data_IF_317073223437
#
_entry.id   IF_317073223437
#
_cell.length_a   1.000
_cell.length_b   1.000
_cell.length_c   1.000
_cell.angle_alpha   90.00
_cell.angle_beta   90.00
_cell.angle_gamma   90.00
#
_symmetry.space_group_name_H-M   'P 1'
#
loop_
_entity.id
_entity.type
_entity.pdbx_description
1 polymer ?
#
# COMPACT_ATOMS: atom_id res chain seq x y z
N UNK A 1 6.06 -23.35 -3.95
CA UNK A 1 5.39 -23.09 -2.81
C UNK A 1 4.60 -21.92 -3.59
N UNK A 2 3.50 -21.56 -3.97
CA UNK A 2 3.11 -20.50 -4.60
C UNK A 2 2.51 -19.67 -3.13
N UNK A 3 3.38 -18.89 -2.67
CA UNK A 3 3.11 -17.70 -1.51
C UNK A 3 2.05 -17.51 -2.02
N UNK A 4 0.54 -17.65 -1.71
CA UNK A 4 -1.01 -16.97 -1.79
C UNK A 4 -0.55 -15.33 -1.33
N UNK A 5 -0.68 -14.36 -1.92
CA UNK A 5 -1.00 -12.99 -1.82
C UNK A 5 -1.90 -12.78 -1.61
N UNK A 6 -2.04 -12.03 -0.07
CA UNK A 6 -3.69 -11.45 0.32
C UNK A 6 -3.50 -10.23 -0.07
N UNK A 7 -4.88 -10.16 -0.92
CA UNK A 7 -5.02 -8.83 -1.84
C UNK A 7 -5.65 -8.01 -1.18
N UNK A 8 -6.15 -8.05 0.16
CA UNK A 8 -6.37 -7.37 1.04
C UNK A 8 -5.43 -6.74 2.64
N UNK A 9 -4.90 -7.46 2.29
CA UNK A 9 -3.35 -7.19 3.09
C UNK A 9 -2.44 -5.84 2.47
N UNK A 10 -2.48 -4.55 3.03
CA UNK A 10 -1.16 -3.53 2.16
C UNK A 10 -0.20 -4.02 2.61
N UNK A 11 0.67 -3.92 1.10
CA UNK A 11 2.02 -4.77 0.93
C UNK A 11 3.25 -4.03 1.55
N UNK A 12 2.74 -2.73 2.63
CA UNK A 12 3.45 -2.00 3.03
C UNK A 12 3.83 -2.30 4.36
N UNK A 13 2.60 -1.57 4.81
CA UNK A 13 2.49 -1.78 6.43
C UNK A 13 1.48 -3.39 7.37
N UNK A 14 0.99 -4.39 6.31
CA UNK A 14 0.98 -5.85 6.75
C UNK A 14 -0.61 -5.86 7.54
N UNK A 15 -1.36 -4.35 7.43
CA UNK A 15 -2.34 -4.32 7.77
C UNK A 15 -3.33 -4.02 6.94
N UNK A 16 -5.04 -4.45 7.39
CA UNK A 16 -5.73 -4.11 6.10
C UNK A 16 -5.97 -3.11 5.19
N UNK A 17 -5.97 -3.20 3.93
CA UNK A 17 -6.01 -2.06 3.30
C UNK A 17 -7.48 -1.50 2.80
N UNK A 18 -8.10 -1.85 3.72
CA UNK A 18 -9.61 -1.75 3.30
C UNK A 18 -9.62 -1.05 1.86
N UNK A 19 -9.39 -1.94 0.67
CA UNK A 19 -9.89 -1.51 -0.49
C UNK A 19 -11.31 -2.02 -1.01
N UNK A 20 -12.24 -1.80 -1.22
CA UNK A 20 -13.68 -2.39 -2.03
C UNK A 20 -13.67 -2.27 -3.42
N UNK A 21 -12.33 -2.71 -4.33
CA UNK A 21 -12.48 -2.72 -5.30
C UNK A 21 -13.23 -4.03 -6.17
N UNK A 22 -13.51 -4.92 -5.47
CA UNK A 22 -14.11 -6.26 -5.10
C UNK A 22 -15.98 -6.21 -4.77
N UNK A 23 -15.91 -5.11 -4.33
CA UNK A 23 -17.41 -4.78 -3.67
C UNK A 23 -18.23 -4.11 -4.98
N UNK A 24 -19.52 -3.84 -4.77
CA UNK A 24 -20.55 -3.28 -5.53
C UNK A 24 -20.63 -1.72 -5.67
N UNK A 25 -19.58 -1.41 -4.61
CA UNK A 25 -19.36 0.28 -4.32
C UNK A 25 -18.19 0.80 -4.68
N UNK A 26 -18.28 1.74 -5.09
CA UNK A 26 -16.65 2.40 -5.57
C UNK A 26 -15.29 2.62 -4.59
N UNK A 27 -14.59 2.43 -4.89
CA UNK A 27 -13.91 2.35 -4.31
C UNK A 27 -13.07 3.43 -3.80
N UNK A 28 -12.32 3.98 -2.58
CA UNK A 28 -11.91 5.28 -2.54
C UNK A 28 -10.79 5.27 -2.96
N UNK A 29 -10.05 4.01 -3.88
CA UNK A 29 -8.64 4.11 -4.31
C UNK A 29 -9.00 4.59 -5.67
N UNK A 30 -10.02 4.74 -6.17
CA UNK A 30 -10.40 5.40 -7.80
C UNK A 30 -10.15 6.87 -7.45
N UNK A 31 -10.13 7.40 -6.75
CA UNK A 31 -10.62 8.94 -6.08
C UNK A 31 -8.96 9.64 -5.58
N UNK A 32 -7.87 8.83 -5.39
CA UNK A 32 -6.54 9.00 -4.96
C UNK A 32 -5.59 8.92 -5.69
N UNK A 33 -4.95 9.99 -5.92
CA UNK A 33 -3.33 9.81 -6.60
C UNK A 33 -2.42 8.73 -5.97
N UNK A 34 -1.99 8.12 -5.55
CA UNK A 34 -0.81 7.22 -5.26
C UNK A 34 1.00 7.86 -5.85
N UNK A 35 1.47 8.32 -4.78
CA UNK A 35 2.36 9.10 -5.34
C UNK A 35 3.53 7.32 -6.29
N UNK A 36 4.14 7.80 -6.98
CA UNK A 36 5.10 6.51 -7.93
C UNK A 36 6.43 6.30 -7.27
N UNK A 37 6.74 7.29 -5.85
CA UNK A 37 7.76 6.90 -5.28
C UNK A 37 7.41 5.90 -4.41
N UNK A 38 6.23 5.94 -3.68
CA UNK A 38 5.50 4.89 -3.08
C UNK A 38 5.20 3.91 -3.62
N UNK A 39 5.12 3.62 -4.76
CA UNK A 39 4.60 2.13 -5.53
C UNK A 39 5.81 1.46 -6.01
N UNK A 40 7.24 2.28 -5.86
CA UNK A 40 8.25 1.44 -5.70
C UNK A 40 8.72 1.48 -4.57
N UNK A 41 8.34 1.49 -3.28
CA UNK A 41 8.30 0.96 -2.29
C UNK A 41 8.01 -0.63 -2.10
N UNK A 42 7.11 -1.08 -2.97
CA UNK A 42 6.42 -2.82 -2.81
C UNK A 42 6.99 -3.31 -3.45
N UNK A 43 7.43 -4.70 -2.33
CA UNK A 43 8.02 -5.66 -3.32
C UNK A 43 7.72 -5.96 -4.43
N UNK A 44 8.54 -6.73 -5.64
CA UNK A 44 8.02 -7.15 -6.44
C UNK A 44 7.32 -8.15 -6.45
N UNK A 45 7.94 -9.13 -5.46
CA UNK A 45 5.75 -9.97 -5.60
C UNK A 45 4.87 -9.52 -5.41
N UNK A 46 4.49 -8.38 -4.71
CA UNK A 46 3.33 -8.01 -4.10
C UNK A 46 3.12 -6.61 -5.40
N UNK A 47 3.71 -6.40 -5.97
CA UNK A 47 3.04 -5.20 -7.04
C UNK A 47 2.07 -5.57 -7.59
N UNK A 48 1.11 -4.63 -8.16
CA UNK A 48 -0.11 -4.64 -8.63
C UNK A 48 -0.98 -5.82 -8.64
N UNK A 49 -0.96 -6.66 -6.94
CA UNK A 49 -1.39 -7.55 -6.29
C UNK A 49 -2.01 -7.19 -4.99
N UNK A 50 -1.66 -6.16 -4.67
CA UNK A 50 -2.71 -5.64 -3.64
C UNK A 50 -2.05 -4.76 -2.91
N UNK A 51 -3.80 -3.53 -2.69
CA UNK A 51 -3.80 -2.16 -2.84
C UNK A 51 -2.94 -2.08 -1.50
N UNK A 52 -2.22 -0.51 -1.63
CA UNK A 52 -1.75 0.52 -0.36
C UNK A 52 -3.34 0.89 0.03
N UNK A 53 -2.96 0.89 1.60
CA UNK A 53 -3.92 1.65 2.27
C UNK A 53 -3.81 2.96 2.19
N UNK A 54 -4.95 3.43 2.63
CA UNK A 54 -5.05 5.07 2.79
C UNK A 54 -4.27 6.00 3.78
N UNK A 55 -4.20 4.86 4.86
CA UNK A 55 -3.23 5.31 5.76
C UNK A 55 -1.87 6.07 4.99
N UNK A 56 -1.38 4.60 4.73
CA UNK A 56 0.15 4.53 4.22
C UNK A 56 0.40 5.63 2.72
N UNK A 57 -0.74 6.16 2.29
CA UNK A 57 -0.46 7.10 1.08
C UNK A 57 -0.55 8.30 1.74
N UNK A 58 -1.34 8.22 3.00
CA UNK A 58 -1.78 9.80 4.05
C UNK A 58 -0.67 9.82 4.40
N UNK A 59 0.42 9.17 4.92
CA UNK A 59 1.49 8.90 5.70
C UNK A 59 2.75 9.43 4.76
N UNK A 60 2.59 8.83 3.82
CA UNK A 60 3.75 9.14 2.52
C UNK A 60 3.77 10.87 1.97
N UNK A 61 2.50 10.99 1.85
CA UNK A 61 2.42 12.75 1.52
C UNK A 61 2.39 13.38 2.42
N UNK A 62 1.99 13.41 3.89
CA UNK A 62 2.75 14.15 4.81
C UNK A 62 3.98 14.21 5.40
N UNK A 63 4.71 12.94 4.64
CA UNK A 63 6.50 13.03 4.96
C UNK A 63 7.28 12.07 4.79
N UNK A 64 7.23 12.02 3.21
CA UNK A 64 8.17 11.07 2.30
C UNK A 64 9.36 10.40 3.45
N UNK A 65 10.33 11.53 3.50
CA UNK A 65 11.63 11.13 4.48
C UNK A 65 11.37 10.41 5.95
N UNK A 66 10.19 10.78 6.51
CA UNK A 66 9.64 9.77 7.80
C UNK A 66 9.37 8.96 7.76
N UNK A 67 8.25 8.44 6.42
CA UNK A 67 7.65 7.09 6.15
C UNK A 67 8.35 6.25 6.06
N UNK A 68 9.30 6.66 5.05
CA UNK A 68 10.46 5.68 4.31
C UNK A 68 11.47 5.14 5.02
N UNK A 69 11.95 6.40 6.56
CA UNK A 69 12.75 5.90 7.43
C UNK A 69 11.65 4.60 8.21
N UNK A 70 10.71 5.13 8.92
CA UNK A 70 9.76 4.73 9.85
C UNK A 70 9.90 3.14 9.38
N UNK A 71 9.13 2.97 7.93
CA UNK A 71 8.48 2.03 8.02
C UNK A 71 9.41 0.93 6.95
N UNK A 72 10.27 1.19 5.71
CA UNK A 72 11.33 1.05 5.48
C UNK A 72 12.62 0.31 5.94
N UNK A 73 13.20 1.19 6.19
CA UNK A 73 15.07 1.11 6.55
C UNK A 73 15.06 0.84 7.91
N UNK A 74 13.77 1.47 9.05
CA UNK A 74 14.26 0.69 10.16
C UNK A 74 13.49 -0.62 10.78
N UNK A 75 12.61 -1.28 9.93
CA UNK A 75 11.88 -2.55 9.95
C UNK A 75 12.42 -3.57 8.95
N UNK A 76 13.67 -3.44 8.29
CA UNK A 76 14.62 -4.37 7.39
C UNK A 76 15.37 -5.36 8.39
#
# INVERSE_FOLDING_TARGET
>A
MFDKINEKICPICGKDNNCMAHSDEPCWCLSVEIPQELLDLIPESKKKKACICLKCIRDFKDDPGKFINERILYNS
#
